data_IF_930610657619
#
_entry.id   IF_930610657619
#
_cell.length_a   1.000
_cell.length_b   1.000
_cell.length_c   1.000
_cell.angle_alpha   90.00
_cell.angle_beta   90.00
_cell.angle_gamma   90.00
#
_symmetry.space_group_name_H-M   'P 1'
#
loop_
_entity.id
_entity.type
_entity.pdbx_description
1 polymer ?
#
# COMPACT_ATOMS: atom_id res chain seq x y z
N UNK A 1 0.78 14.61 -24.30
CA UNK A 1 1.36 15.63 -23.08
C UNK A 1 2.81 15.26 -23.37
N UNK A 2 3.25 14.23 -22.84
CA UNK A 2 4.51 13.40 -22.45
C UNK A 2 5.05 12.25 -23.63
N UNK A 3 6.28 11.98 -24.41
CA UNK A 3 6.63 11.28 -24.95
C UNK A 3 7.75 10.40 -24.77
N UNK A 4 7.94 9.19 -24.22
CA UNK A 4 8.95 8.97 -23.90
C UNK A 4 9.81 7.61 -24.95
N UNK A 5 10.68 8.50 -25.52
CA UNK A 5 11.33 7.47 -26.51
C UNK A 5 12.21 6.81 -26.48
N UNK A 6 12.65 5.83 -27.40
CA UNK A 6 13.63 4.61 -27.29
C UNK A 6 13.56 3.58 -26.23
N UNK A 7 11.95 3.41 -25.93
CA UNK A 7 12.42 2.26 -24.36
C UNK A 7 12.60 0.80 -24.94
N UNK A 8 12.96 0.64 -24.22
CA UNK A 8 12.97 -1.25 -23.74
C UNK A 8 11.70 -1.72 -22.69
N UNK A 9 10.05 -1.52 -23.58
CA UNK A 9 9.24 -1.56 -22.30
C UNK A 9 8.95 -3.35 -22.00
N UNK A 10 8.75 -3.11 -20.44
CA UNK A 10 8.48 -4.31 -19.46
C UNK A 10 6.96 -4.43 -19.66
N UNK A 11 6.72 -5.21 -20.43
CA UNK A 11 4.86 -5.23 -20.85
C UNK A 11 4.08 -6.80 -19.90
N UNK A 12 4.18 -6.09 -18.72
CA UNK A 12 3.52 -7.24 -18.11
C UNK A 12 2.04 -7.77 -18.44
N UNK A 13 1.17 -7.10 -18.85
CA UNK A 13 0.39 -7.54 -19.69
C UNK A 13 0.93 -9.15 -20.50
N UNK A 14 1.60 -8.88 -21.36
CA UNK A 14 2.24 -9.87 -22.44
C UNK A 14 3.60 -10.62 -22.18
N UNK A 15 4.35 -10.20 -20.43
CA UNK A 15 5.11 -11.03 -20.62
C UNK A 15 6.41 -10.83 -21.06
N UNK A 16 6.46 -10.03 -22.45
CA UNK A 16 7.24 -9.46 -23.00
C UNK A 16 8.16 -8.49 -22.76
N UNK A 17 9.67 -8.35 -23.40
CA UNK A 17 9.65 -6.86 -23.19
C UNK A 17 10.12 -6.35 -24.49
N UNK A 18 9.62 -5.10 -25.03
CA UNK A 18 9.17 -4.78 -26.53
C UNK A 18 9.58 -3.38 -26.75
N UNK A 19 10.49 -3.16 -27.76
CA UNK A 19 11.07 -1.64 -28.11
C UNK A 19 10.01 -0.58 -28.83
N UNK A 20 9.88 0.39 -28.74
CA UNK A 20 8.93 1.70 -28.70
C UNK A 20 8.68 2.61 -27.95
N UNK A 21 7.98 3.43 -28.06
CA UNK A 21 8.11 4.73 -27.46
C UNK A 21 6.28 4.67 -26.53
N UNK A 22 6.77 5.60 -25.47
CA UNK A 22 5.38 5.74 -24.35
C UNK A 22 5.11 6.56 -24.58
N UNK A 23 3.65 6.82 -25.27
CA UNK A 23 2.95 7.98 -25.10
C UNK A 23 1.63 7.94 -23.51
N UNK A 24 2.07 9.19 -22.77
CA UNK A 24 1.26 10.12 -22.22
C UNK A 24 0.41 10.94 -22.14
N UNK A 25 -1.44 10.98 -21.75
CA UNK A 25 -1.92 12.19 -21.96
C UNK A 25 -2.49 12.27 -20.29
N UNK A 26 -1.83 13.60 -19.37
CA UNK A 26 -2.39 13.48 -17.99
C UNK A 26 -1.51 12.39 -17.59
N UNK A 27 -2.34 11.57 -16.75
CA UNK A 27 -1.75 10.43 -15.75
C UNK A 27 -2.39 9.19 -16.33
N UNK A 28 -2.46 9.31 -17.89
CA UNK A 28 -2.56 7.88 -18.16
C UNK A 28 -1.42 7.64 -19.51
N UNK A 29 -1.67 6.33 -19.54
CA UNK A 29 -0.17 5.84 -20.99
C UNK A 29 -2.05 5.98 -21.99
N UNK A 30 -1.09 6.72 -23.09
CA UNK A 30 -2.05 6.96 -24.24
C UNK A 30 -2.12 5.79 -25.40
N UNK A 31 -0.75 5.05 -25.22
CA UNK A 31 -0.15 4.05 -26.05
C UNK A 31 1.41 3.75 -26.31
N UNK A 32 1.42 2.75 -26.94
CA UNK A 32 2.68 2.26 -27.18
C UNK A 32 2.99 2.62 -28.53
N UNK A 33 3.87 3.04 -29.04
CA UNK A 33 4.04 3.45 -30.59
C UNK A 33 5.03 4.53 -30.69
N UNK A 34 4.40 4.74 -32.25
CA UNK A 34 5.19 5.95 -33.07
C UNK A 34 4.40 6.92 -32.50
N UNK A 35 4.33 8.42 -31.40
CA UNK A 35 4.15 8.79 -30.96
C UNK A 35 4.82 10.57 -31.12
N UNK A 36 4.51 11.65 -31.36
CA UNK A 36 4.97 13.00 -31.01
C UNK A 36 4.01 13.38 -29.79
N UNK A 37 5.09 14.26 -28.80
CA UNK A 37 4.57 14.68 -27.24
C UNK A 37 5.47 16.51 -27.55
N UNK A 38 3.73 17.28 -26.86
CA UNK A 38 4.71 18.54 -26.37
C UNK A 38 6.48 18.60 -25.31
N UNK A 39 6.71 17.16 -24.53
CA UNK A 39 7.51 16.98 -24.01
C UNK A 39 8.39 15.79 -24.32
N UNK A 40 9.36 15.66 -24.94
CA UNK A 40 10.20 14.41 -25.53
C UNK A 40 11.66 13.85 -24.52
N UNK A 41 11.35 12.82 -23.76
CA UNK A 41 12.46 12.18 -22.72
C UNK A 41 12.93 10.97 -23.70
N UNK A 42 13.94 11.15 -24.17
CA UNK A 42 15.12 9.94 -24.50
C UNK A 42 15.33 9.20 -23.65
N UNK A 43 14.86 7.58 -23.66
CA UNK A 43 15.22 6.48 -22.34
C UNK A 43 16.66 6.09 -23.10
N UNK A 44 17.34 6.59 -24.61
CA UNK A 44 18.67 5.80 -24.72
C UNK A 44 18.65 4.35 -24.81
N UNK A 45 17.62 3.46 -25.28
CA UNK A 45 17.52 2.00 -24.85
C UNK A 45 17.19 1.66 -23.48
N UNK A 46 16.99 2.87 -22.67
CA UNK A 46 16.88 1.98 -20.94
C UNK A 46 15.06 1.56 -20.93
N UNK A 47 15.55 0.76 -19.73
CA UNK A 47 13.72 -0.18 -19.68
C UNK A 47 12.71 1.06 -18.66
N UNK A 48 12.18 1.04 -19.75
CA UNK A 48 10.98 1.18 -18.73
C UNK A 48 9.58 0.74 -18.54
N UNK A 49 9.55 0.51 -16.91
CA UNK A 49 9.13 0.01 -16.55
C UNK A 49 7.24 -0.05 -15.39
N UNK A 50 6.56 -0.11 -15.09
CA UNK A 50 5.59 -0.10 -14.10
C UNK A 50 6.75 -0.06 -12.78
N UNK A 51 6.30 1.09 -11.97
CA UNK A 51 6.57 1.17 -10.83
C UNK A 51 6.48 -0.12 -10.02
N UNK A 52 7.29 -0.12 -8.68
CA UNK A 52 7.52 -1.22 -7.74
C UNK A 52 6.35 -0.59 -7.06
N UNK A 53 5.21 -2.28 -6.54
CA UNK A 53 4.32 -1.86 -5.53
C UNK A 53 5.12 -2.87 -4.22
N UNK A 54 5.40 -2.49 -2.97
CA UNK A 54 5.49 -2.44 -1.50
C UNK A 54 3.94 -2.97 -0.80
N UNK A 55 4.07 -4.70 -1.06
CA UNK A 55 2.63 -4.97 -0.55
C UNK A 55 2.47 -4.92 0.73
N UNK A 56 3.44 -5.12 1.95
CA UNK A 56 3.35 -4.96 3.06
C UNK A 56 4.87 -4.01 3.87
N UNK A 57 4.16 -3.00 4.49
CA UNK A 57 5.75 -1.96 5.24
C UNK A 57 4.86 -1.38 6.27
N UNK A 58 5.37 -1.52 7.12
CA UNK A 58 5.54 -0.49 8.34
C UNK A 58 6.28 0.73 7.94
N UNK A 59 5.46 2.27 7.92
CA UNK A 59 6.31 2.98 7.51
C UNK A 59 6.76 3.58 9.01
N UNK A 60 6.20 3.27 10.36
CA UNK A 60 6.83 3.87 11.32
C UNK A 60 8.11 3.25 11.97
N UNK A 61 8.51 1.91 11.30
CA UNK A 61 9.83 1.12 11.28
C UNK A 61 10.62 1.51 10.43
N UNK A 62 10.90 2.89 9.46
CA UNK A 62 11.27 3.59 8.81
C UNK A 62 12.34 4.95 9.72
N UNK A 63 11.34 4.81 10.91
CA UNK A 63 11.42 6.68 11.65
C UNK A 63 11.00 7.84 10.83
N UNK A 64 10.41 7.90 10.30
CA UNK A 64 10.04 8.63 9.13
C UNK A 64 8.59 8.62 8.54
N UNK A 65 7.97 10.22 8.44
CA UNK A 65 6.63 10.29 8.18
C UNK A 65 6.39 9.96 6.63
N UNK A 66 4.95 9.55 6.47
CA UNK A 66 4.24 9.16 4.92
C UNK A 66 4.80 9.78 3.90
N UNK A 67 5.05 11.51 4.28
CA UNK A 67 5.78 12.00 2.92
C UNK A 67 7.16 11.76 2.91
N UNK A 68 7.85 11.78 4.05
CA UNK A 68 9.82 11.70 3.81
C UNK A 68 9.88 10.31 3.49
N UNK A 69 8.89 9.38 3.41
CA UNK A 69 9.25 7.87 3.17
C UNK A 69 9.09 8.01 1.13
N UNK A 70 8.38 8.53 1.29
CA UNK A 70 7.75 8.78 -0.45
C UNK A 70 8.89 9.71 -1.06
N UNK A 71 9.37 10.78 -0.77
CA UNK A 71 10.74 10.96 -0.65
C UNK A 71 11.67 10.18 -1.30
N UNK A 72 12.01 9.17 -0.64
CA UNK A 72 13.10 8.08 -0.36
C UNK A 72 12.68 6.88 -1.58
N UNK A 73 11.74 6.67 -1.55
CA UNK A 73 11.08 5.39 -2.30
C UNK A 73 10.69 5.80 -3.73
N UNK A 74 10.14 6.89 -4.19
CA UNK A 74 9.85 7.42 -5.32
C UNK A 74 10.96 7.37 -6.36
N UNK A 75 12.27 7.99 -6.00
CA UNK A 75 13.16 8.37 -6.55
C UNK A 75 13.90 6.27 -6.82
N UNK A 76 14.24 5.62 -6.42
CA UNK A 76 14.04 4.20 -6.39
C UNK A 76 13.35 3.44 -6.93
N UNK A 77 11.84 4.15 -8.00
CA UNK A 77 11.06 3.29 -8.27
C UNK A 77 10.07 2.98 -7.83
N UNK A 78 9.88 2.64 -6.34
CA UNK A 78 8.58 2.51 -5.62
C UNK A 78 7.39 3.68 -6.07
N UNK A 79 6.14 2.86 -6.17
CA UNK A 79 5.52 4.14 -6.51
C UNK A 79 3.86 3.80 -5.70
N UNK A 80 4.04 2.76 -5.09
CA UNK A 80 2.68 2.42 -4.33
C UNK A 80 3.06 1.67 -3.42
N UNK A 81 2.75 1.52 -2.24
CA UNK A 81 2.70 0.86 -0.67
C UNK A 81 1.62 0.59 -0.70
N UNK A 82 1.51 -0.77 0.31
CA UNK A 82 0.52 -1.03 1.34
C UNK A 82 0.68 -0.77 2.19
N UNK A 83 0.82 0.29 3.45
CA UNK A 83 0.99 0.71 4.54
C UNK A 83 0.13 -0.17 5.89
N UNK A 84 0.88 -0.81 6.83
CA UNK A 84 0.40 -1.41 7.53
C UNK A 84 0.06 -0.39 8.97
N UNK A 85 -0.37 0.50 9.47
CA UNK A 85 0.06 0.93 10.61
C UNK A 85 -0.13 0.87 11.94
N UNK A 86 0.73 -0.56 12.25
CA UNK A 86 0.09 -1.40 13.38
C UNK A 86 0.74 -0.65 14.52
N UNK A 87 2.25 0.01 14.36
CA UNK A 87 2.89 0.98 15.90
C UNK A 87 2.07 2.17 16.48
N UNK A 88 1.26 3.46 15.60
CA UNK A 88 0.97 3.83 15.52
C UNK A 88 -0.56 3.99 16.09
N UNK A 89 -1.27 2.89 15.54
CA UNK A 89 -2.79 2.80 15.93
C UNK A 89 -2.43 1.90 17.45
N UNK A 90 -1.57 1.42 17.38
CA UNK A 90 -1.32 0.39 18.53
C UNK A 90 -1.44 2.01 20.13
N UNK A 91 -0.50 3.22 19.69
CA UNK A 91 -0.35 3.82 20.48
C UNK A 91 -1.53 4.67 20.66
N UNK A 92 -1.82 5.30 19.41
CA UNK A 92 -2.87 6.27 19.06
C UNK A 92 -4.44 6.07 18.72
N UNK A 93 -4.46 4.21 18.82
CA UNK A 93 -5.61 4.29 18.24
C UNK A 93 -6.34 4.97 16.37
N UNK A 94 -7.10 4.94 16.52
CA UNK A 94 -7.84 5.36 15.38
C UNK A 94 -7.07 6.69 14.80
N UNK A 95 -7.00 7.83 15.83
CA UNK A 95 -6.43 8.66 15.41
C UNK A 95 -5.07 8.51 14.84
N UNK A 96 -4.05 7.61 14.95
CA UNK A 96 -2.91 7.07 14.43
C UNK A 96 -3.34 7.26 12.93
N UNK A 97 -4.35 6.13 12.82
CA UNK A 97 -4.58 5.98 11.05
C UNK A 97 -5.06 6.93 10.49
N UNK A 98 -5.75 8.18 11.36
CA UNK A 98 -5.81 9.06 10.91
C UNK A 98 -5.12 10.25 10.57
N UNK A 99 -4.12 10.22 10.96
CA UNK A 99 -2.16 10.75 11.04
C UNK A 99 -1.84 10.68 9.89
N UNK A 100 -1.80 9.01 9.93
CA UNK A 100 -1.34 8.78 8.65
C UNK A 100 -1.71 8.64 7.41
N UNK A 101 -2.87 8.59 7.45
CA UNK A 101 -3.74 9.04 5.73
C UNK A 101 -3.46 10.11 5.54
N UNK A 102 -3.90 11.15 6.58
CA UNK A 102 -3.69 12.84 6.10
C UNK A 102 -2.28 12.81 5.92
N UNK A 103 -1.08 12.44 6.43
CA UNK A 103 0.07 12.60 6.21
C UNK A 103 0.74 12.14 4.79
N UNK A 104 0.29 11.21 4.64
CA UNK A 104 0.20 10.65 2.91
C UNK A 104 -0.60 11.56 1.83
N UNK A 105 -1.58 12.58 2.21
CA UNK A 105 -1.82 13.60 1.02
C UNK A 105 -0.71 14.32 0.12
N UNK A 106 0.31 14.58 1.27
CA UNK A 106 1.36 15.07 0.56
C UNK A 106 2.61 14.37 0.13
N UNK A 107 2.43 13.24 -0.56
CA UNK A 107 3.51 12.76 -1.23
C UNK A 107 3.25 12.30 -2.87
N UNK A 108 3.89 12.36 -3.57
CA UNK A 108 3.26 11.66 -4.54
C UNK A 108 3.70 10.09 -4.82
N UNK A 109 3.72 9.55 -3.46
CA UNK A 109 4.00 7.84 -3.52
C UNK A 109 2.27 7.75 -3.59
N UNK A 110 2.01 6.79 -3.78
CA UNK A 110 0.55 5.58 -3.71
C UNK A 110 0.45 5.28 -2.46
N UNK A 111 0.22 5.62 -1.26
CA UNK A 111 -0.16 4.93 -0.33
C UNK A 111 -1.51 4.72 0.13
N UNK A 112 -1.44 2.99 0.36
CA UNK A 112 -3.10 2.69 0.65
C UNK A 112 -2.66 1.95 1.62
N UNK A 113 -3.80 1.64 2.66
CA UNK A 113 -3.58 1.35 3.89
C UNK A 113 -4.31 0.14 4.34
N UNK A 114 -3.91 -0.40 5.08
CA UNK A 114 -4.30 -1.80 5.66
C UNK A 114 -4.73 -1.45 7.35
N UNK A 115 -5.97 -2.06 7.92
CA UNK A 115 -6.25 -1.64 9.71
C UNK A 115 -5.60 -2.83 9.68
N UNK A 116 -4.71 -2.11 11.23
CA UNK A 116 -4.36 -3.17 11.88
C UNK A 116 -5.38 -4.25 12.80
N UNK A 117 -4.76 -5.66 12.44
CA UNK A 117 -6.02 -6.39 12.85
C UNK A 117 -5.58 -6.94 14.50
N UNK A 118 -4.38 -6.93 14.87
CA UNK A 118 -4.11 -6.96 16.29
C UNK A 118 -3.61 -5.59 16.79
N UNK A 119 -4.45 -4.71 17.75
CA UNK A 119 -4.27 -3.81 18.46
C UNK A 119 -5.21 -4.05 20.11
N UNK A 120 -4.72 -4.74 20.88
CA UNK A 120 -3.25 -4.25 20.93
C UNK A 120 -2.43 -5.88 20.63
N UNK A 121 -1.21 -5.71 20.02
CA UNK A 121 -0.41 -7.31 19.45
C UNK A 121 -0.69 -8.26 20.36
N UNK A 122 -0.81 -8.48 21.59
CA UNK A 122 -0.82 -9.32 22.25
C UNK A 122 -1.17 -9.00 23.26
N UNK A 123 -2.21 -10.25 23.87
CA UNK A 123 -3.13 -9.61 25.61
C UNK A 123 -2.02 -9.59 26.97
N UNK A 124 -0.70 -9.28 26.52
CA UNK A 124 0.21 -8.97 27.72
C UNK A 124 0.43 -7.80 27.65
N UNK A 125 0.15 -6.72 26.89
CA UNK A 125 0.74 -5.76 26.51
C UNK A 125 -0.14 -4.75 26.78
N UNK A 126 0.33 -3.81 27.52
CA UNK A 126 -0.21 -2.41 27.78
C UNK A 126 0.04 -1.40 26.49
N UNK A 127 -1.42 -1.26 25.98
CA UNK A 127 -1.30 -0.47 24.63
C UNK A 127 -2.31 1.10 24.84
N UNK A 128 -2.03 1.76 23.62
CA UNK A 128 -2.57 2.99 24.16
C UNK A 128 -4.24 3.17 23.56
N UNK A 129 -4.92 1.94 22.59
CA UNK A 129 -5.71 1.42 22.39
C UNK A 129 -6.26 0.09 22.20
N UNK A 130 -7.36 -0.26 21.88
CA UNK A 130 -7.84 -1.31 21.75
C UNK A 130 -8.92 -1.62 20.43
N UNK A 131 -8.72 -2.30 19.27
CA UNK A 131 -9.34 -2.18 17.74
C UNK A 131 -10.01 -3.64 17.87
N UNK A 132 -10.90 -3.80 18.59
CA UNK A 132 -11.73 -4.95 18.34
C UNK A 132 -12.80 -5.16 16.84
N UNK A 133 -13.60 -6.11 17.03
CA UNK A 133 -14.40 -6.62 15.82
C UNK A 133 -15.28 -5.05 15.90
N UNK A 134 -15.70 -4.80 16.40
CA UNK A 134 -16.78 -3.25 16.42
C UNK A 134 -16.31 -2.15 15.98
N UNK A 135 -15.14 -1.78 17.10
CA UNK A 135 -13.90 -0.89 16.57
C UNK A 135 -13.80 -0.55 15.03
N UNK A 136 -13.70 -1.99 14.42
CA UNK A 136 -13.16 -1.75 13.24
C UNK A 136 -14.08 -1.33 11.90
N UNK A 137 -15.52 -1.98 12.27
CA UNK A 137 -16.51 -1.78 11.20
C UNK A 137 -16.64 -0.31 10.38
N UNK A 138 -16.64 0.85 11.28
CA UNK A 138 -16.09 2.14 9.99
C UNK A 138 -14.69 2.34 9.37
N UNK A 139 -13.90 1.98 10.59
CA UNK A 139 -12.43 2.68 10.07
C UNK A 139 -12.64 1.58 8.21
N UNK A 140 -12.66 0.46 8.95
CA UNK A 140 -12.12 -0.81 7.49
C UNK A 140 -13.08 -0.14 6.17
N UNK A 141 -14.22 0.64 6.47
CA UNK A 141 -15.03 1.00 4.99
C UNK A 141 -14.17 2.32 4.53
N UNK A 142 -13.24 2.57 4.94
CA UNK A 142 -13.16 4.59 4.61
C UNK A 142 -12.20 4.03 3.11
N UNK A 143 -12.06 5.05 2.32
CA UNK A 143 -11.49 5.20 1.11
C UNK A 143 -9.90 5.27 1.18
N UNK A 144 -8.97 4.63 0.69
CA UNK A 144 -7.55 4.98 1.31
C UNK A 144 -7.19 2.98 1.79
N UNK A 145 -8.52 2.73 2.79
CA UNK A 145 -8.36 1.24 3.75
C UNK A 145 -8.46 -0.12 2.29
N UNK A 146 -7.11 -0.31 2.42
CA UNK A 146 -7.52 -1.82 1.47
C UNK A 146 -7.60 -2.70 1.83
N UNK A 147 -7.00 -3.12 3.07
CA UNK A 147 -7.49 -4.25 3.74
C UNK A 147 -7.49 -4.51 5.21
N UNK A 148 -7.63 -5.61 5.76
CA UNK A 148 -7.12 -5.87 7.14
C UNK A 148 -5.47 -6.47 7.31
N UNK A 149 -4.99 -5.69 7.87
CA UNK A 149 -3.42 -5.93 8.28
C UNK A 149 -3.24 -7.12 8.58
N UNK A 150 -1.72 -7.54 8.76
CA UNK A 150 -1.18 -8.83 9.06
C UNK A 150 -2.09 -9.54 10.28
N UNK A 151 -2.72 -10.78 9.94
CA UNK A 151 -2.74 -10.80 11.08
C UNK A 151 -1.66 -11.59 12.51
N UNK A 152 -1.40 -11.34 13.17
CA UNK A 152 -0.70 -11.42 14.21
C UNK A 152 -0.70 -12.98 14.67
N UNK A 153 -1.70 -12.44 15.32
CA UNK A 153 -2.76 -13.97 16.13
C UNK A 153 -2.96 -15.04 15.34
N UNK A 154 -1.85 -15.65 14.47
CA UNK A 154 -2.71 -16.59 14.02
C UNK A 154 -2.97 -17.67 14.84
N UNK A 155 -2.37 -18.07 16.21
CA UNK A 155 -2.75 -19.21 16.82
C UNK A 155 -4.02 -19.22 17.35
N UNK A 156 -4.65 -17.82 17.66
CA UNK A 156 -6.16 -17.18 17.56
C UNK A 156 -7.24 -18.35 16.61
N UNK A 157 -6.64 -17.21 15.51
CA UNK A 157 -7.68 -17.97 14.19
C UNK A 157 -7.11 -19.78 14.33
N UNK A 158 -6.47 -20.33 14.09
CA UNK A 158 -6.16 -21.86 14.19
C UNK A 158 -6.70 -22.31 15.13
N UNK A 159 -6.87 -21.78 16.26
CA UNK A 159 -8.20 -22.41 17.38
C UNK A 159 -9.38 -21.95 17.38
N UNK A 160 -10.01 -21.24 16.61
CA UNK A 160 -11.03 -20.22 16.57
C UNK A 160 -11.64 -19.73 17.22
N UNK A 161 -10.53 -18.40 17.78
CA UNK A 161 -11.13 -17.50 19.20
C UNK A 161 -12.55 -16.51 18.55
N UNK A 162 -13.47 -16.84 19.28
CA UNK A 162 -14.45 -16.04 18.43
C UNK A 162 -13.66 -14.50 18.05
N UNK A 163 -12.67 -13.78 19.03
CA UNK A 163 -12.80 -12.59 19.08
C UNK A 163 -11.72 -12.03 17.45
N UNK A 164 -11.07 -12.99 17.18
CA UNK A 164 -10.32 -12.87 15.58
C UNK A 164 -11.19 -13.03 14.94
N UNK A 165 -12.09 -14.39 14.71
CA UNK A 165 -12.35 -14.92 13.18
C UNK A 165 -13.59 -13.71 13.61
N UNK A 166 -14.43 -13.08 14.48
CA UNK A 166 -14.99 -11.98 14.18
C UNK A 166 -14.03 -10.59 13.53
N UNK A 167 -13.26 -10.55 13.74
CA UNK A 167 -12.50 -9.05 12.71
C UNK A 167 -12.70 -9.83 11.20
N UNK A 168 -12.17 -10.99 11.19
CA UNK A 168 -12.12 -11.65 9.67
C UNK A 168 -13.35 -11.47 9.11
N UNK A 169 -14.53 -11.82 9.74
CA UNK A 169 -15.88 -11.64 9.27
C UNK A 169 -15.77 -10.03 8.95
N UNK A 170 -15.87 -9.07 9.86
CA UNK A 170 -15.86 -8.05 9.15
C UNK A 170 -15.15 -7.39 8.07
N UNK A 171 -13.95 -7.84 8.48
CA UNK A 171 -13.11 -7.71 6.82
C UNK A 171 -13.84 -8.56 5.18
N UNK A 172 -14.06 -9.43 5.81
CA UNK A 172 -14.75 -10.18 4.38
C UNK A 172 -15.84 -9.96 3.83
N UNK A 173 -16.82 -9.14 5.05
CA UNK A 173 -18.08 -8.91 5.08
C UNK A 173 -17.36 -7.47 3.77
N UNK A 174 -16.81 -6.40 4.02
CA UNK A 174 -16.75 -5.12 3.34
C UNK A 174 -15.65 -5.88 2.05
N UNK A 175 -15.60 -6.65 1.42
CA UNK A 175 -15.02 -6.91 0.37
C UNK A 175 -13.38 -7.00 0.92
N UNK A 176 -12.81 -6.76 1.99
CA UNK A 176 -11.26 -6.55 1.87
C UNK A 176 -10.98 -7.83 2.02
N UNK A 177 -9.35 -7.34 1.49
CA UNK A 177 -8.27 -8.33 1.54
C UNK A 177 -8.08 -8.52 3.19
N UNK A 178 -7.62 -9.84 2.95
CA UNK A 178 -6.57 -10.19 4.85
C UNK A 178 -5.05 -10.67 4.67
N UNK A 179 -4.21 -9.61 5.17
CA UNK A 179 -3.06 -9.67 4.80
C UNK A 179 -2.50 -11.05 6.33
N UNK A 180 -1.64 -11.80 5.91
CA UNK A 180 -1.19 -12.68 6.98
C UNK A 180 0.58 -12.59 7.58
N UNK A 181 0.61 -12.84 8.73
CA UNK A 181 2.13 -12.81 9.17
C UNK A 181 2.46 -14.41 9.40
N UNK A 182 3.34 -14.44 8.55
CA UNK A 182 3.96 -15.93 8.20
C UNK A 182 5.34 -16.57 9.22
N UNK A 183 5.08 -16.61 10.70
CA UNK A 183 6.23 -16.71 11.71
C UNK A 183 7.18 -18.16 11.26
N UNK A 184 6.84 -18.85 10.66
CA UNK A 184 7.21 -20.06 10.40
C UNK A 184 7.26 -21.07 8.74
#
# INVERSE_FOLDING_TARGET
>A
DLVIKNCKIVNGFSGKIQEGDIAFSGNQIAGIGEYEGVKVIDAEGRYAAPGFIDSHIHIESSYVSPEEIGRLLVPHGGTTIMADPHEIVNVCGIAGLDYMMKAAENTVLDVKYELPSCVPATPFEHSGAVIDAEAMKEPITREGIAGLGEFMNFPGVINAADSDLDKIIVAKQEGKFIDGHGPG
#
